data_IF_704033193576
#
_entry.id   IF_704033193576
#
_cell.length_a   1.000
_cell.length_b   1.000
_cell.length_c   1.000
_cell.angle_alpha   90.00
_cell.angle_beta   90.00
_cell.angle_gamma   90.00
#
_symmetry.space_group_name_H-M   'P 1'
#
loop_
_entity.id
_entity.type
_entity.pdbx_description
1 polymer ?
#
# COMPACT_ATOMS: atom_id res chain seq x y z
N UNK A 1 -31.70 4.20 -4.78
CA UNK A 1 -30.51 3.78 -3.59
C UNK A 1 -29.38 5.22 -3.33
N UNK A 2 -29.72 5.21 -2.28
CA UNK A 2 -28.78 5.93 -1.83
C UNK A 2 -27.09 5.31 -1.46
N UNK A 3 -26.17 6.19 -2.29
CA UNK A 3 -24.70 5.29 -2.19
C UNK A 3 -24.39 5.41 -0.96
N UNK A 4 -24.18 4.62 0.07
CA UNK A 4 -23.08 4.05 0.97
C UNK A 4 -21.56 4.37 0.90
N UNK A 5 -21.29 6.11 0.99
CA UNK A 5 -20.12 6.25 1.24
C UNK A 5 -19.47 5.89 1.98
N UNK A 6 -18.86 4.52 1.52
CA UNK A 6 -17.65 4.26 2.17
C UNK A 6 -16.35 4.97 2.75
N UNK A 7 -16.48 5.65 4.02
CA UNK A 7 -15.09 6.36 4.02
C UNK A 7 -14.08 5.54 5.10
N UNK A 8 -12.74 5.94 4.67
CA UNK A 8 -12.06 5.31 6.11
C UNK A 8 -12.43 6.18 7.21
N UNK A 9 -12.88 5.56 8.39
CA UNK A 9 -13.03 6.00 9.76
C UNK A 9 -12.01 6.53 10.66
N UNK A 10 -11.74 7.49 10.19
CA UNK A 10 -10.41 8.06 11.05
C UNK A 10 -10.49 7.85 12.03
N UNK A 11 -11.45 7.23 13.53
CA UNK A 11 -11.44 7.11 14.66
C UNK A 11 -10.70 5.61 14.70
N UNK A 12 -11.16 4.79 14.14
CA UNK A 12 -10.72 3.33 13.73
C UNK A 12 -9.51 3.31 13.28
N UNK A 13 -8.39 4.39 13.08
CA UNK A 13 -7.26 4.62 12.32
C UNK A 13 -5.88 4.12 13.84
N UNK A 14 -5.36 3.41 13.80
CA UNK A 14 -4.43 3.06 14.26
C UNK A 14 -3.29 3.99 14.06
N UNK A 15 -2.04 4.44 15.52
CA UNK A 15 -1.08 5.11 14.99
C UNK A 15 0.06 4.74 16.35
N UNK A 16 1.04 4.94 16.05
CA UNK A 16 2.08 4.60 16.38
C UNK A 16 2.68 5.97 17.80
N UNK A 17 1.98 6.96 17.95
CA UNK A 17 2.47 8.01 18.07
C UNK A 17 0.30 8.88 18.33
N UNK A 18 1.15 9.18 20.08
CA UNK A 18 -0.37 10.47 20.44
C UNK A 18 -0.22 11.21 19.04
N UNK A 19 -1.93 12.14 19.16
CA UNK A 19 -2.06 12.87 18.11
C UNK A 19 -1.02 14.35 18.33
N UNK A 20 -0.47 14.84 19.42
CA UNK A 20 0.51 15.71 19.53
C UNK A 20 1.86 15.43 19.16
N UNK A 21 2.26 14.09 19.10
CA UNK A 21 3.91 13.57 18.97
C UNK A 21 3.85 13.31 17.73
N UNK A 22 2.93 13.33 16.66
CA UNK A 22 2.70 12.55 15.44
C UNK A 22 2.98 14.17 14.40
N UNK A 23 2.66 15.65 15.04
CA UNK A 23 3.29 16.56 14.12
C UNK A 23 4.25 16.82 13.56
N UNK A 24 4.62 17.08 12.64
CA UNK A 24 5.76 17.13 11.71
C UNK A 24 6.88 16.33 11.92
N UNK A 25 5.65 15.10 12.21
CA UNK A 25 7.09 13.80 11.64
C UNK A 25 7.03 13.19 10.15
N UNK A 26 7.43 12.67 9.76
CA UNK A 26 6.95 12.08 8.39
C UNK A 26 5.86 10.68 8.57
N UNK A 27 5.38 10.60 7.88
CA UNK A 27 3.65 9.51 7.70
C UNK A 27 3.78 8.29 7.00
N UNK A 28 4.08 7.33 7.62
CA UNK A 28 3.89 5.96 6.76
C UNK A 28 2.62 5.22 6.26
N UNK A 29 1.49 5.62 5.59
CA UNK A 29 0.42 5.08 5.89
C UNK A 29 0.40 3.27 5.35
N UNK A 30 -0.22 2.59 5.86
CA UNK A 30 0.04 1.40 6.16
C UNK A 30 -1.92 0.51 6.12
N UNK A 31 -1.58 -0.46 5.14
CA UNK A 31 -2.83 -0.69 4.09
C UNK A 31 -2.72 -2.72 4.66
N UNK A 32 -3.76 -2.85 5.33
CA UNK A 32 -3.29 -4.20 5.73
C UNK A 32 -4.45 -5.57 4.29
N UNK A 33 -3.81 -6.40 4.46
CA UNK A 33 -4.39 -7.48 3.45
C UNK A 33 -5.56 -7.79 3.58
N UNK A 34 -6.67 -8.34 2.31
CA UNK A 34 -7.57 -8.49 2.59
C UNK A 34 -8.58 -9.71 3.66
N UNK A 35 -9.31 -9.28 4.55
CA UNK A 35 -9.67 -10.08 5.39
C UNK A 35 -8.89 -9.82 6.83
N UNK A 36 -8.32 -9.05 6.87
CA UNK A 36 -7.18 -8.44 7.81
C UNK A 36 -7.94 -7.12 8.32
N UNK A 37 -7.25 -6.80 9.31
CA UNK A 37 -7.70 -5.35 9.92
C UNK A 37 -6.72 -4.08 10.53
N UNK A 38 -7.27 -3.21 11.05
CA UNK A 38 -5.69 -2.03 11.19
C UNK A 38 -4.63 -2.60 12.30
N UNK A 39 -5.13 -3.72 12.84
CA UNK A 39 -3.80 -4.06 13.86
C UNK A 39 -2.67 -4.89 13.00
N UNK A 40 -3.14 -5.82 11.82
CA UNK A 40 -2.17 -6.40 11.47
C UNK A 40 -1.02 -5.51 11.24
N UNK A 41 -0.94 -4.73 9.96
CA UNK A 41 0.34 -4.39 9.45
C UNK A 41 1.04 -3.42 10.35
N UNK A 42 0.17 -2.76 11.83
CA UNK A 42 0.91 -2.06 13.57
C UNK A 42 2.09 -3.00 13.79
N UNK A 43 1.63 -3.95 14.14
CA UNK A 43 2.49 -5.30 14.09
C UNK A 43 4.52 -5.17 13.81
N UNK A 44 4.29 -4.57 12.57
CA UNK A 44 5.87 -4.60 11.76
C UNK A 44 6.54 -3.17 12.39
N UNK A 45 5.51 -2.51 12.84
CA UNK A 45 6.44 -1.05 13.19
C UNK A 45 7.38 -0.56 14.21
N UNK A 46 7.59 -1.67 15.14
CA UNK A 46 8.72 -2.02 15.80
C UNK A 46 9.96 -2.14 15.00
N UNK A 47 10.05 -2.88 13.72
CA UNK A 47 11.10 -2.95 12.75
C UNK A 47 11.86 -1.76 12.05
N UNK A 48 10.30 -0.75 11.62
CA UNK A 48 10.22 0.06 10.65
C UNK A 48 11.31 1.65 11.44
N UNK A 49 12.09 2.20 10.54
CA UNK A 49 12.51 3.07 11.32
C UNK A 49 11.93 4.02 11.94
N UNK A 50 12.06 4.86 13.12
CA UNK A 50 11.50 5.22 14.19
C UNK A 50 11.25 6.49 14.06
N UNK A 51 11.47 7.44 13.01
CA UNK A 51 11.59 8.70 12.50
C UNK A 51 10.36 8.72 12.03
N UNK A 52 9.58 7.65 11.41
CA UNK A 52 8.30 7.46 11.00
C UNK A 52 7.28 7.04 11.68
N UNK A 53 6.26 7.98 11.37
CA UNK A 53 4.95 7.95 12.55
C UNK A 53 4.02 6.59 11.87
N UNK A 54 3.41 5.61 12.12
CA UNK A 54 2.52 4.81 11.51
C UNK A 54 1.16 5.04 11.43
N UNK A 55 0.59 4.94 10.22
CA UNK A 55 -0.98 5.25 10.36
C UNK A 55 -1.46 4.05 9.55
N UNK A 56 -2.10 3.39 10.52
CA UNK A 56 -2.59 1.73 10.24
C UNK A 56 -4.11 2.19 9.86
N UNK A 57 -4.72 2.05 8.53
CA UNK A 57 -6.01 2.07 8.08
C UNK A 57 -6.86 0.62 8.23
N UNK A 58 -7.87 0.74 8.60
CA UNK A 58 -9.27 -0.17 8.41
C UNK A 58 -9.61 0.13 7.16
N UNK A 59 -9.82 -1.34 6.12
CA UNK A 59 -10.38 -0.79 4.96
C UNK A 59 -11.86 -0.88 5.10
N UNK A 60 -12.50 -0.10 4.33
CA UNK A 60 -14.34 0.04 4.84
C UNK A 60 -15.26 -0.87 4.71
N UNK A 61 -14.66 -2.26 4.30
CA UNK A 61 -15.87 -3.18 3.31
C UNK A 61 -15.79 -4.27 4.19
N UNK A 62 -16.77 -4.99 5.42
CA UNK A 62 -16.27 -6.14 5.81
C UNK A 62 -16.18 -7.26 5.14
N UNK A 63 -15.43 -7.76 5.63
CA UNK A 63 -14.89 -9.13 4.71
C UNK A 63 -14.84 -10.61 5.44
N UNK A 64 -15.22 -11.36 5.67
CA UNK A 64 -15.39 -12.63 6.76
C UNK A 64 -14.95 -12.35 7.67
N UNK A 65 -13.86 -12.18 8.60
CA UNK A 65 -13.88 -12.07 9.91
C UNK A 65 -12.99 -10.31 10.25
N UNK A 66 -12.73 -10.09 8.93
CA UNK A 66 -12.37 -8.52 9.27
C UNK A 66 -12.33 -8.18 8.01
N UNK A 67 -11.84 -7.13 6.90
CA UNK A 67 -12.17 -6.06 6.20
C UNK A 67 -11.18 -6.25 4.53
N UNK A 68 -11.69 -5.57 3.91
CA UNK A 68 -11.36 -5.29 2.26
C UNK A 68 -11.75 -4.14 1.60
N UNK A 69 -10.27 -3.97 0.77
CA UNK A 69 -10.27 -2.15 0.18
C UNK A 69 -10.95 -2.31 -0.65
N UNK A 70 -11.45 -3.23 -1.68
CA UNK A 70 -12.19 -3.73 -2.89
C UNK A 70 -12.59 -4.99 -2.81
N UNK A 71 -13.98 -4.83 -3.28
CA UNK A 71 -14.62 -6.36 -3.65
C UNK A 71 -13.82 -7.03 -4.33
N UNK A 72 -13.54 -8.82 -3.85
CA UNK A 72 -12.55 -9.40 -4.84
C UNK A 72 -13.62 -10.46 -5.63
N UNK A 73 -12.48 -10.00 -7.08
CA UNK A 73 -12.49 -10.15 -8.08
C UNK A 73 -11.77 -11.45 -8.50
N UNK A 74 -11.39 -11.89 -10.16
CA UNK A 74 -10.66 -12.56 -10.23
C UNK A 74 -8.75 -12.28 -9.42
N UNK A 75 -8.47 -13.25 -8.97
CA UNK A 75 -7.02 -12.64 -8.53
C UNK A 75 -6.07 -12.16 -9.15
N UNK A 76 -5.48 -11.70 -8.92
CA UNK A 76 -4.76 -10.05 -9.80
C UNK A 76 -5.38 -9.24 -10.26
N UNK A 77 -6.37 -9.41 -11.12
CA UNK A 77 -7.26 -8.45 -11.82
C UNK A 77 -8.82 -8.08 -11.13
N UNK A 78 -8.94 -7.73 -10.33
CA UNK A 78 -9.86 -6.74 -9.38
C UNK A 78 -10.25 -5.41 -10.57
N UNK A 79 -11.85 -5.55 -10.51
CA UNK A 79 -13.00 -3.97 -10.82
C UNK A 79 -11.73 -2.91 -10.77
N UNK A 80 -11.37 -2.34 -12.21
CA UNK A 80 -10.26 -0.97 -12.22
C UNK A 80 -11.66 0.05 -11.53
N UNK A 81 -13.03 0.12 -11.54
CA UNK A 81 -13.82 1.06 -11.41
C UNK A 81 -14.04 0.71 -9.80
N UNK A 82 -13.93 -0.19 -8.90
CA UNK A 82 -13.84 -0.34 -7.62
C UNK A 82 -12.72 -0.06 -6.84
N UNK A 83 -11.25 -0.32 -7.58
CA UNK A 83 -10.29 -0.11 -6.84
C UNK A 83 -10.02 1.43 -7.12
N UNK A 84 -10.43 2.18 -7.78
CA UNK A 84 -10.03 3.68 -8.50
C UNK A 84 -11.26 4.31 -7.11
N UNK A 85 -12.12 3.86 -6.26
CA UNK A 85 -13.18 4.23 -5.67
C UNK A 85 -12.30 4.12 -4.35
N UNK A 86 -12.12 3.05 -3.53
CA UNK A 86 -11.58 2.50 -2.76
C UNK A 86 -9.85 3.74 -2.68
N UNK A 87 -9.51 4.13 -4.01
CA UNK A 87 -8.10 4.79 -3.92
C UNK A 87 -8.51 6.15 -3.72
N UNK A 88 -9.70 6.91 -4.38
CA UNK A 88 -10.02 8.38 -3.67
C UNK A 88 -10.42 8.39 -2.59
N UNK A 89 -11.22 6.98 -1.34
CA UNK A 89 -11.36 7.23 -0.42
C UNK A 89 -10.70 7.56 0.54
N UNK A 90 -8.98 6.35 0.66
CA UNK A 90 -7.61 6.74 1.19
C UNK A 90 -7.54 8.19 0.86
N UNK A 91 -7.12 8.67 -0.47
CA UNK A 91 -6.85 9.92 -0.77
C UNK A 91 -7.25 10.80 0.54
N UNK A 92 -8.72 11.05 0.37
CA UNK A 92 -9.22 11.55 0.93
C UNK A 92 -8.85 11.71 2.26
N UNK A 93 -9.07 10.44 2.82
CA UNK A 93 -8.29 10.50 4.92
C UNK A 93 -6.83 10.88 4.50
N UNK A 94 -6.27 10.89 3.34
CA UNK A 94 -4.45 10.98 3.34
C UNK A 94 -4.33 12.84 3.80
N UNK A 95 -5.66 13.08 2.47
CA UNK A 95 -5.60 14.84 2.07
C UNK A 95 -6.12 15.28 3.57
N UNK A 96 -6.99 14.70 4.54
CA UNK A 96 -7.10 15.02 5.87
C UNK A 96 -6.19 15.49 6.90
N UNK A 97 -5.13 14.64 6.59
CA UNK A 97 -3.88 14.44 7.68
C UNK A 97 -2.51 15.00 7.20
N UNK A 98 -2.74 15.22 5.94
CA UNK A 98 -1.54 15.57 5.31
C UNK A 98 -0.40 17.00 5.36
N UNK A 99 -0.96 17.89 6.15
CA UNK A 99 -1.04 18.89 6.18
C UNK A 99 -0.14 18.77 8.03
N UNK A 100 0.03 18.20 8.31
CA UNK A 100 0.79 17.91 9.93
C UNK A 100 2.01 17.09 9.70
N UNK A 101 2.21 16.26 8.24
CA UNK A 101 3.21 15.36 8.34
C UNK A 101 4.29 16.16 6.62
N UNK A 102 5.77 16.17 6.93
CA UNK A 102 6.65 16.93 5.96
C UNK A 102 6.71 15.97 4.60
N UNK A 103 6.30 14.58 4.85
CA UNK A 103 6.43 13.43 3.78
C UNK A 103 5.57 12.68 4.36
N UNK A 104 5.18 11.69 3.23
CA UNK A 104 4.28 10.13 3.06
C UNK A 104 4.72 9.75 2.30
N UNK A 105 4.89 8.68 2.63
CA UNK A 105 5.19 7.12 2.57
C UNK A 105 4.13 5.98 2.55
N UNK A 106 3.79 4.92 1.57
CA UNK A 106 2.83 3.99 1.60
C UNK A 106 3.60 2.56 2.15
N UNK A 107 2.46 1.75 2.15
CA UNK A 107 2.84 0.25 3.11
C UNK A 107 1.67 -0.32 2.72
N UNK A 108 1.95 -1.47 1.84
CA UNK A 108 1.00 -2.27 2.22
C UNK A 108 1.29 -4.05 1.94
N UNK A 109 0.22 -4.66 2.34
CA UNK A 109 0.48 -6.14 2.26
C UNK A 109 -0.79 -6.66 1.16
N UNK A 110 -0.53 -7.48 0.46
CA UNK A 110 -1.40 -8.28 -0.37
C UNK A 110 -2.39 -7.36 -0.95
N UNK A 111 -3.82 -6.97 -0.99
CA UNK A 111 -4.76 -6.21 -1.36
C UNK A 111 -3.96 -5.08 -1.09
N UNK A 112 -3.45 -4.66 0.11
CA UNK A 112 -3.43 -3.06 0.40
C UNK A 112 -1.93 -3.25 -0.08
N UNK A 113 -1.20 -3.81 -0.34
CA UNK A 113 -0.35 -3.57 -1.26
C UNK A 113 -0.61 -2.72 -3.01
N UNK A 114 -1.81 -3.76 -3.49
CA UNK A 114 -2.56 -2.77 -4.56
C UNK A 114 -2.75 -1.92 -4.84
N UNK A 115 -3.30 -1.49 -3.20
CA UNK A 115 -3.91 -0.23 -2.74
C UNK A 115 -2.36 0.98 -3.11
N UNK A 116 -1.50 0.70 -2.28
CA UNK A 116 -0.17 1.44 -2.29
C UNK A 116 0.44 1.54 -3.65
N UNK A 117 0.17 1.13 -4.34
CA UNK A 117 0.92 0.80 -6.38
C UNK A 117 -0.61 1.55 -6.55
N UNK A 118 -1.69 1.70 -6.33
CA UNK A 118 -2.83 2.45 -7.18
C UNK A 118 -2.83 3.87 -6.21
N UNK A 119 -2.75 3.93 -4.61
CA UNK A 119 -2.15 5.48 -4.80
C UNK A 119 -1.53 6.23 -5.30
N UNK A 120 0.09 5.59 -5.60
CA UNK A 120 1.30 6.12 -6.28
C UNK A 120 0.85 6.37 -7.58
N UNK A 121 -0.10 5.43 -8.36
CA UNK A 121 -0.55 5.67 -9.94
C UNK A 121 -1.40 6.95 -9.74
N UNK A 122 -2.31 7.20 -8.56
CA UNK A 122 -3.12 8.45 -8.97
C UNK A 122 -2.32 9.43 -8.59
N UNK A 123 -1.33 9.85 -7.66
CA UNK A 123 -0.75 11.10 -7.49
C UNK A 123 0.75 10.51 -7.36
N UNK A 124 1.50 10.24 -8.18
CA UNK A 124 2.80 10.00 -7.90
C UNK A 124 3.86 10.86 -7.69
N UNK A 125 3.82 12.56 -7.54
CA UNK A 125 4.33 13.14 -7.00
C UNK A 125 4.15 13.14 -5.74
N UNK A 126 2.70 12.59 -5.01
CA UNK A 126 2.53 13.09 -3.61
C UNK A 126 3.09 12.26 -2.76
N UNK A 127 3.78 11.42 -2.84
CA UNK A 127 4.30 10.31 -1.96
C UNK A 127 5.92 10.34 -2.29
N UNK A 128 6.76 9.78 -1.29
CA UNK A 128 8.17 9.71 -0.80
C UNK A 128 8.47 8.40 -1.88
N UNK A 129 7.69 7.41 -1.48
CA UNK A 129 7.88 5.70 -1.73
C UNK A 129 6.34 5.02 -1.75
N UNK A 130 6.67 4.36 -2.16
CA UNK A 130 5.63 2.66 -1.90
C UNK A 130 6.39 1.32 -2.13
N UNK A 131 5.71 0.83 -0.63
CA UNK A 131 6.44 -0.74 -0.38
C UNK A 131 4.91 -1.59 -0.96
N UNK A 132 5.23 -2.23 -1.71
CA UNK A 132 4.32 -3.40 -2.02
C UNK A 132 4.81 -4.77 -1.68
N UNK A 133 3.95 -5.58 -0.46
CA UNK A 133 4.62 -6.49 0.02
C UNK A 133 3.18 -7.62 -0.43
N UNK A 134 3.84 -8.68 -1.27
CA UNK A 134 2.73 -9.77 -1.87
C UNK A 134 1.58 -8.79 -3.11
N UNK A 135 1.63 -7.56 -2.75
CA UNK A 135 1.04 -6.95 -3.98
C UNK A 135 0.57 -7.17 -5.55
N UNK A 136 -0.10 -6.12 -6.07
CA UNK A 136 0.03 -6.40 -7.88
C UNK A 136 -0.79 -5.04 -8.14
N UNK A 137 -0.03 -4.60 -9.34
CA UNK A 137 -0.62 -3.32 -10.06
C UNK A 137 -1.56 -3.97 -10.94
N UNK A 138 -2.77 -3.02 -10.83
CA UNK A 138 -4.31 -3.41 -11.53
C UNK A 138 -3.76 -3.10 -12.74
N UNK A 139 -4.18 -4.24 -13.77
CA UNK A 139 -4.62 -4.24 -15.34
C UNK A 139 -5.62 -3.33 -15.84
N UNK A 140 -6.08 -3.10 -16.71
CA UNK A 140 -6.74 -2.23 -17.28
C UNK A 140 -6.86 -0.54 -16.73
N UNK A 141 -5.87 0.20 -15.75
CA UNK A 141 -5.56 1.61 -15.65
C UNK A 141 -5.08 2.31 -16.81
N UNK A 142 -5.39 3.41 -17.18
CA UNK A 142 -4.86 3.85 -18.23
C UNK A 142 -3.78 4.55 -18.92
N UNK A 143 -3.17 4.24 -19.87
CA UNK A 143 -1.70 4.91 -19.98
C UNK A 143 -1.22 6.29 -19.65
N UNK A 144 -2.29 7.43 -19.40
CA UNK A 144 -1.64 8.60 -19.04
C UNK A 144 -1.54 8.62 -17.31
N UNK A 145 -1.86 7.21 -16.85
CA UNK A 145 -1.30 7.35 -15.30
C UNK A 145 -0.41 6.95 -15.24
N UNK A 146 -0.04 5.56 -16.22
CA UNK A 146 1.37 5.64 -16.15
C UNK A 146 2.19 5.95 -16.76
N UNK A 147 2.30 7.13 -17.84
CA UNK A 147 2.84 8.62 -18.47
C UNK A 147 3.32 9.35 -17.00
N UNK A 148 2.45 9.76 -16.55
CA UNK A 148 2.64 10.05 -15.00
C UNK A 148 3.42 9.77 -13.95
N UNK A 149 3.45 8.60 -14.24
CA UNK A 149 4.46 7.93 -12.68
C UNK A 149 5.91 7.91 -13.65
N UNK A 150 5.69 7.38 -15.09
CA UNK A 150 7.25 7.58 -15.56
C UNK A 150 8.37 9.29 -15.67
N UNK A 151 7.45 9.79 -15.38
CA UNK A 151 7.48 11.58 -15.26
C UNK A 151 8.06 11.64 -14.21
N UNK A 152 7.67 10.95 -12.64
CA UNK A 152 7.86 11.54 -11.74
C UNK A 152 9.57 10.29 -11.24
N UNK A 153 8.89 9.11 -11.85
CA UNK A 153 9.80 7.69 -11.85
C UNK A 153 10.25 7.84 -9.92
N UNK A 154 8.93 7.39 -9.25
CA UNK A 154 8.99 7.42 -7.89
C UNK A 154 9.32 6.35 -7.24
N UNK A 155 10.25 6.10 -6.04
CA UNK A 155 10.80 5.18 -5.52
C UNK A 155 9.72 4.07 -4.78
N UNK A 156 10.26 2.70 -5.52
CA UNK A 156 9.29 1.72 -5.63
C UNK A 156 9.90 0.47 -4.50
N UNK A 157 9.19 -0.06 -3.42
CA UNK A 157 9.65 -1.42 -3.07
C UNK A 157 8.75 -2.69 -3.20
N UNK A 158 8.75 -3.81 -4.19
CA UNK A 158 8.39 -4.99 -4.31
C UNK A 158 8.73 -5.98 -3.74
N UNK A 159 8.17 -6.43 -2.39
CA UNK A 159 8.69 -7.64 -2.12
C UNK A 159 7.52 -8.67 -2.25
N UNK A 160 7.99 -10.39 -2.71
CA UNK A 160 7.11 -11.15 -2.54
C UNK A 160 8.15 -12.52 -2.38
N UNK A 161 7.37 -13.32 -1.78
CA UNK A 161 7.35 -14.94 -1.79
C UNK A 161 7.77 -15.92 -3.32
N UNK A 162 8.72 -16.98 -3.62
CA UNK A 162 8.24 -17.12 -4.93
C UNK A 162 7.78 -18.46 -4.74
N UNK A 163 7.09 -18.79 -3.67
CA UNK A 163 5.94 -20.23 -3.74
C UNK A 163 4.78 -19.24 -3.09
N UNK A 164 4.59 -18.22 -3.20
CA UNK A 164 3.16 -17.10 -3.13
C UNK A 164 2.13 -18.05 -3.85
N UNK A 165 1.15 -18.86 -3.01
CA UNK A 165 -0.06 -19.27 -3.61
C UNK A 165 -1.50 -18.79 -4.08
N UNK A 166 -1.19 -17.49 -3.61
CA UNK A 166 -2.34 -16.79 -3.73
C UNK A 166 -2.29 -15.38 -4.64
N UNK A 167 -1.16 -14.68 -5.14
CA UNK A 167 -1.00 -13.77 -6.21
C UNK A 167 -0.52 -14.67 -7.52
N UNK A 168 -1.07 -14.94 -8.16
CA UNK A 168 -0.63 -15.22 -9.45
C UNK A 168 0.36 -14.75 -10.04
N UNK A 169 0.97 -15.99 -10.42
CA UNK A 169 2.48 -15.65 -11.23
C UNK A 169 2.74 -14.35 -11.92
N UNK A 170 1.89 -14.50 -13.38
CA UNK A 170 1.43 -13.49 -14.04
C UNK A 170 0.97 -12.09 -13.36
N UNK A 171 0.47 -11.92 -12.39
CA UNK A 171 0.29 -10.40 -11.74
C UNK A 171 1.18 -10.40 -11.27
N UNK A 172 2.31 -11.19 -10.43
CA UNK A 172 3.36 -10.47 -10.05
C UNK A 172 4.90 -10.61 -11.18
N UNK A 173 4.42 -11.05 -12.19
CA UNK A 173 6.08 -10.84 -13.46
C UNK A 173 5.20 -9.59 -14.01
N UNK A 174 3.74 -9.25 -13.88
CA UNK A 174 3.10 -7.74 -14.61
C UNK A 174 3.57 -6.53 -13.80
N UNK A 175 3.18 -7.02 -12.43
CA UNK A 175 3.84 -5.92 -11.25
C UNK A 175 5.36 -5.27 -11.35
N UNK A 176 6.29 -6.32 -11.83
CA UNK A 176 7.56 -6.45 -12.13
C UNK A 176 8.12 -5.55 -13.17
N UNK A 177 7.75 -5.90 -14.14
CA UNK A 177 7.91 -5.31 -15.66
C UNK A 177 7.14 -3.95 -15.51
N UNK A 178 5.95 -3.43 -14.82
CA UNK A 178 5.09 -2.41 -14.67
C UNK A 178 6.32 -1.11 -14.06
N UNK A 179 6.58 -2.22 -12.86
CA UNK A 179 7.53 -1.20 -11.97
C UNK A 179 8.95 -0.71 -12.91
N UNK A 180 9.44 -1.71 -12.94
CA UNK A 180 10.75 -1.43 -13.89
C UNK A 180 10.56 -0.54 -15.25
N UNK A 181 9.36 -0.47 -15.32
CA UNK A 181 9.26 -0.04 -17.23
C UNK A 181 8.71 1.98 -15.98
N UNK A 182 8.71 2.14 -15.10
CA UNK A 182 7.75 3.16 -14.92
C UNK A 182 8.27 3.98 -13.15
N UNK A 183 8.90 3.39 -12.83
CA UNK A 183 9.42 3.79 -11.19
C UNK A 183 10.89 3.70 -11.18
N UNK A 184 11.43 3.84 -9.81
CA UNK A 184 13.27 3.47 -9.05
C UNK A 184 12.72 2.41 -8.61
N UNK A 185 12.67 1.14 -8.69
CA UNK A 185 12.08 -0.02 -8.15
C UNK A 185 13.41 -0.90 -7.78
N UNK A 186 13.09 -0.89 -6.29
CA UNK A 186 13.77 -1.86 -5.32
C UNK A 186 13.13 -3.28 -5.53
N UNK A 187 13.40 -4.04 -6.28
CA UNK A 187 12.73 -5.63 -6.11
C UNK A 187 13.26 -6.90 -5.65
N UNK A 188 12.21 -7.78 -5.15
CA UNK A 188 13.22 -8.91 -4.23
C UNK A 188 12.53 -9.65 -4.39
N UNK A 189 12.79 -10.93 -4.43
CA UNK A 189 11.97 -12.19 -4.23
C UNK A 189 12.62 -12.91 -3.15
N UNK A 190 11.68 -13.36 -2.49
CA UNK A 190 12.27 -14.12 -1.05
C UNK A 190 11.94 -16.18 -1.28
N UNK A 191 13.07 -16.26 -1.13
CA UNK A 191 13.05 -18.29 -1.18
C UNK A 191 12.58 -18.79 -0.39
N UNK A 192 11.64 -19.54 -0.50
CA UNK A 192 10.42 -20.31 0.11
C UNK A 192 9.93 -19.63 0.81
N UNK A 193 9.36 -17.84 0.85
CA UNK A 193 8.56 -17.48 1.38
C UNK A 193 7.05 -18.02 0.45
N UNK A 194 6.11 -18.21 1.34
CA UNK A 194 4.62 -18.11 0.79
C UNK A 194 4.02 -16.44 0.96
N UNK A 195 2.84 -16.82 1.06
CA UNK A 195 1.77 -15.39 1.22
C UNK A 195 2.02 -14.62 2.32
N UNK A 196 2.98 -14.22 3.03
CA UNK A 196 3.44 -14.20 4.11
C UNK A 196 4.69 -12.61 4.06
N UNK A 197 4.67 -11.74 5.16
CA UNK A 197 6.05 -11.34 5.17
C UNK A 197 7.09 -11.72 6.32
N UNK A 198 8.34 -11.70 5.95
CA UNK A 198 9.14 -12.24 6.01
C UNK A 198 10.24 -11.47 6.97
N UNK A 199 11.40 -11.59 8.13
CA UNK A 199 11.95 -10.85 8.55
C UNK A 199 13.01 -10.36 8.12
N UNK A 200 13.28 -11.00 6.87
CA UNK A 200 14.52 -10.67 5.64
C UNK A 200 13.73 -9.76 5.27
N UNK A 201 12.77 -9.66 4.88
CA UNK A 201 11.90 -8.48 3.93
C UNK A 201 11.95 -7.68 4.30
N UNK A 202 11.29 -7.76 6.10
CA UNK A 202 11.13 -6.72 6.51
C UNK A 202 12.24 -5.91 7.01
N UNK A 203 13.42 -6.37 6.78
CA UNK A 203 14.59 -5.65 7.26
C UNK A 203 15.02 -5.10 5.63
N UNK A 204 15.02 -5.63 4.82
CA UNK A 204 15.04 -4.82 3.47
C UNK A 204 14.26 -3.42 3.02
N UNK A 205 13.21 -3.82 3.75
CA UNK A 205 11.61 -2.69 3.56
C UNK A 205 12.10 -1.64 4.67
N UNK A 206 12.94 -1.70 5.96
CA UNK A 206 13.20 -0.65 7.03
C UNK A 206 14.22 -0.19 6.05
N UNK A 207 15.56 -0.54 5.45
CA UNK A 207 16.55 -0.33 5.15
C UNK A 207 16.19 0.83 3.62
N UNK A 208 15.17 0.17 2.86
CA UNK A 208 14.40 1.22 1.77
C UNK A 208 13.79 2.22 2.61
N UNK A 209 13.00 2.41 3.59
CA UNK A 209 12.55 3.60 4.24
C UNK A 209 13.36 4.54 4.90
N UNK A 210 14.22 3.84 5.32
CA UNK A 210 15.79 5.00 6.17
C UNK A 210 16.21 5.53 5.06
N UNK A 211 16.55 5.30 3.73
CA UNK A 211 17.21 5.67 2.38
C UNK A 211 16.29 6.49 1.83
N UNK A 212 15.11 7.18 2.47
CA UNK A 212 14.65 7.69 1.42
C UNK A 212 14.07 9.73 2.16
#
# INVERSE_FOLDING_TARGET
MVSVVHMIDADLVQWTRSAPDRRGTPLLVAMHGVGSNEHDLLGLAPALPPAWTVASLRAPTAWGPGFSWYPLGTPGSPSTEAVDAATAEVLDWIDSVAADHPRIGLLGFSQGGSMALQLLRARPAAFAFAVSLSGFVVPGVSDSRDEAVSAVRPRVFLGHGDIDPVIPPEATARTQAWAAAHTDVTDRTYAGLPHAVSTAELADVAAFVDAG
#
